data_IF_240064689933
#
_entry.id   IF_240064689933
#
_cell.length_a   1.000
_cell.length_b   1.000
_cell.length_c   1.000
_cell.angle_alpha   90.00
_cell.angle_beta   90.00
_cell.angle_gamma   90.00
#
_symmetry.space_group_name_H-M   'P 1'
#
loop_
_entity.id
_entity.type
_entity.pdbx_description
1 polymer ?
#
# COMPACT_ATOMS: atom_id res chain seq x y z
N UNK A 1 25.03 27.74 12.90
CA UNK A 1 23.66 27.77 12.31
C UNK A 1 23.42 27.61 10.72
N UNK A 2 25.17 27.58 10.34
CA UNK A 2 25.06 27.54 8.65
C UNK A 2 24.58 26.13 7.99
N UNK A 3 24.66 25.14 8.93
CA UNK A 3 24.90 23.74 8.87
C UNK A 3 23.04 23.18 8.29
N UNK A 4 22.07 23.86 9.57
CA UNK A 4 20.95 23.43 9.77
C UNK A 4 20.17 24.38 8.25
N UNK A 5 20.63 25.29 7.59
CA UNK A 5 19.95 25.94 6.79
C UNK A 5 20.56 25.48 5.33
N UNK A 6 21.45 24.97 5.18
CA UNK A 6 22.44 24.35 3.62
C UNK A 6 21.53 22.64 4.28
N UNK A 7 20.56 21.97 5.12
CA UNK A 7 20.26 20.92 4.93
C UNK A 7 18.97 21.06 4.67
N UNK A 8 18.38 22.08 5.14
CA UNK A 8 16.88 22.59 4.53
C UNK A 8 16.84 23.14 3.52
N UNK A 9 17.49 23.42 2.72
CA UNK A 9 17.62 24.12 1.22
C UNK A 9 17.86 22.94 0.10
N UNK A 10 19.12 21.92 0.86
CA UNK A 10 19.02 20.71 0.14
C UNK A 10 17.62 19.85 0.04
N UNK A 11 16.94 19.44 1.09
CA UNK A 11 15.14 18.77 1.46
C UNK A 11 14.53 19.52 0.57
N UNK A 12 14.38 21.00 0.34
CA UNK A 12 13.77 21.78 -0.31
C UNK A 12 13.98 21.24 -2.21
N UNK A 13 15.34 21.47 -2.14
CA UNK A 13 15.77 21.42 -3.57
C UNK A 13 15.15 20.13 -4.33
N UNK A 14 15.61 18.63 -3.52
CA UNK A 14 15.14 17.21 -3.47
C UNK A 14 13.50 17.23 -4.01
N UNK A 15 12.96 18.17 -3.01
CA UNK A 15 11.22 17.77 -2.81
C UNK A 15 10.73 18.41 -4.10
N UNK A 16 11.89 19.34 -5.16
CA UNK A 16 11.16 20.24 -6.09
C UNK A 16 11.70 19.40 -7.12
N UNK A 17 12.57 19.03 -7.23
CA UNK A 17 13.32 17.87 -8.25
C UNK A 17 12.62 16.46 -8.12
N UNK A 18 11.87 15.99 -7.33
CA UNK A 18 11.13 15.08 -6.91
C UNK A 18 9.72 15.10 -8.19
N UNK A 19 9.12 16.54 -7.12
CA UNK A 19 7.77 16.95 -8.13
C UNK A 19 7.88 17.81 -9.79
N UNK A 20 9.19 17.99 -9.69
CA UNK A 20 9.43 18.09 -11.27
C UNK A 20 9.47 16.79 -11.86
N UNK A 21 9.62 15.66 -11.95
CA UNK A 21 9.81 14.36 -11.86
C UNK A 21 8.88 13.75 -12.05
N UNK A 22 7.69 13.90 -11.11
CA UNK A 22 6.49 13.80 -10.95
C UNK A 22 5.64 14.55 -11.98
N UNK A 23 5.58 15.96 -11.63
CA UNK A 23 5.16 16.33 -12.78
C UNK A 23 5.06 15.64 -14.14
N UNK A 24 6.30 15.22 -14.54
CA UNK A 24 6.92 15.04 -16.37
C UNK A 24 6.17 13.53 -16.02
N UNK A 25 6.39 12.52 -15.30
CA UNK A 25 6.21 11.17 -15.66
C UNK A 25 4.06 11.33 -15.02
N UNK A 26 3.67 12.11 -14.24
CA UNK A 26 2.26 12.20 -14.48
C UNK A 26 1.35 12.26 -15.78
N UNK A 27 1.76 12.74 -16.76
CA UNK A 27 1.31 12.70 -17.98
C UNK A 27 1.07 11.35 -18.67
N UNK A 28 1.92 10.48 -18.07
CA UNK A 28 1.32 9.05 -19.10
C UNK A 28 -0.23 8.87 -18.63
N UNK A 29 -1.17 8.66 -19.60
CA UNK A 29 -2.56 7.88 -18.84
C UNK A 29 -1.70 6.61 -18.27
N UNK A 30 -1.45 5.92 -19.29
CA UNK A 30 -1.46 4.42 -18.91
C UNK A 30 -0.50 4.20 -17.41
N UNK A 31 0.23 4.95 -16.76
CA UNK A 31 0.20 5.24 -15.32
C UNK A 31 -0.81 5.61 -14.58
N UNK A 32 -1.61 6.22 -14.73
CA UNK A 32 -2.96 6.86 -14.38
C UNK A 32 -3.79 5.26 -14.46
N UNK A 33 -4.31 4.74 -15.57
CA UNK A 33 -4.95 3.75 -15.80
C UNK A 33 -4.43 2.76 -14.64
N UNK A 34 -3.19 2.70 -14.57
CA UNK A 34 -2.37 1.08 -13.72
C UNK A 34 -2.71 1.50 -12.42
N UNK A 35 -2.46 2.71 -11.74
CA UNK A 35 -2.75 3.20 -10.36
C UNK A 35 -4.14 3.15 -10.48
N UNK A 36 -5.33 3.80 -11.01
CA UNK A 36 -6.65 3.71 -10.98
C UNK A 36 -7.27 1.74 -10.89
N UNK A 37 -6.57 0.84 -11.43
CA UNK A 37 -6.97 -0.52 -11.59
C UNK A 37 -6.22 -1.21 -9.96
N UNK A 38 -5.28 -0.96 -9.73
CA UNK A 38 -4.61 -1.18 -8.53
C UNK A 38 -5.63 -0.61 -7.12
N UNK A 39 -5.74 0.65 -7.39
CA UNK A 39 -6.77 1.22 -6.14
C UNK A 39 -8.45 0.43 -5.88
N UNK A 40 -9.19 0.06 -7.43
CA UNK A 40 -10.06 -0.01 -7.79
C UNK A 40 -10.26 -1.48 -7.24
N UNK A 41 -9.14 -2.45 -7.14
CA UNK A 41 -8.82 -3.64 -7.04
C UNK A 41 -8.79 -3.90 -5.46
N UNK A 42 -7.99 -3.03 -4.96
CA UNK A 42 -7.62 -2.50 -3.43
C UNK A 42 -8.68 -2.47 -2.75
N UNK A 43 -9.31 -1.68 -3.01
CA UNK A 43 -10.75 -1.37 -2.33
C UNK A 43 -12.16 -2.85 -2.34
N UNK A 44 -11.87 -3.41 -3.60
CA UNK A 44 -12.63 -4.60 -3.68
C UNK A 44 -12.17 -5.54 -2.99
N UNK A 45 -10.91 -6.04 -2.84
CA UNK A 45 -10.47 -6.77 -1.80
C UNK A 45 -10.45 -6.41 -0.42
N UNK A 46 -10.47 -4.83 0.12
CA UNK A 46 -10.74 -4.89 1.27
C UNK A 46 -12.08 -4.39 1.99
N UNK A 47 -13.04 -4.67 1.14
CA UNK A 47 -14.32 -4.81 0.88
C UNK A 47 -14.84 -6.17 1.58
N UNK A 48 -14.00 -6.66 0.22
CA UNK A 48 -14.46 -8.49 0.57
C UNK A 48 -14.11 -9.00 1.67
N UNK A 49 -12.75 -8.64 2.11
CA UNK A 49 -12.26 -8.28 3.80
C UNK A 49 -13.29 -8.68 4.82
N UNK A 50 -13.95 -7.20 4.87
CA UNK A 50 -14.67 -6.98 5.73
C UNK A 50 -15.80 -7.77 5.58
N UNK A 51 -16.69 -7.80 4.27
CA UNK A 51 -18.06 -8.40 4.46
C UNK A 51 -17.60 -10.11 4.40
N UNK A 52 -17.14 -10.81 3.99
CA UNK A 52 -17.32 -12.27 3.51
C UNK A 52 -15.94 -13.13 4.10
N UNK A 53 -14.81 -12.04 4.30
CA UNK A 53 -13.51 -12.89 5.15
C UNK A 53 -13.68 -13.03 6.69
N UNK A 54 -14.40 -14.04 7.40
CA UNK A 54 -13.99 -14.40 8.44
C UNK A 54 -12.86 -14.79 8.52
N UNK A 55 -11.74 -14.16 9.17
CA UNK A 55 -10.89 -14.69 9.69
C UNK A 55 -10.50 -16.22 10.60
N UNK A 56 -10.25 -16.75 10.01
CA UNK A 56 -10.20 -18.15 10.90
C UNK A 56 -8.88 -17.83 12.04
N UNK A 57 -9.51 -17.91 12.91
CA UNK A 57 -8.18 -17.86 14.14
C UNK A 57 -7.69 -18.63 14.33
N UNK A 58 -6.36 -18.56 14.01
CA UNK A 58 -5.52 -19.92 14.22
C UNK A 58 -4.51 -19.54 15.25
N UNK A 59 -4.68 -20.17 16.56
CA UNK A 59 -4.30 -19.87 17.85
C UNK A 59 -2.57 -19.78 17.88
N UNK A 60 -2.36 -20.49 16.34
CA UNK A 60 -0.88 -20.23 16.31
C UNK A 60 -0.02 -19.13 15.95
N UNK A 61 -0.99 -18.23 15.45
CA UNK A 61 -0.25 -16.95 14.76
C UNK A 61 -1.28 -15.62 15.57
N UNK A 62 -2.21 -16.46 16.29
CA UNK A 62 -3.15 -15.00 16.79
C UNK A 62 -3.72 -15.77 18.18
N UNK A 63 -2.91 -15.15 19.19
CA UNK A 63 -3.21 -15.87 20.70
C UNK A 63 -4.41 -15.33 21.03
N UNK A 64 -5.21 -13.91 20.64
CA UNK A 64 -6.40 -13.28 20.85
C UNK A 64 -7.06 -13.67 19.47
N UNK A 65 -8.46 -13.66 20.22
CA UNK A 65 -9.77 -13.99 18.82
C UNK A 65 -10.48 -12.17 19.07
N UNK A 66 -10.33 -11.50 18.62
CA UNK A 66 -10.94 -10.00 18.51
C UNK A 66 -11.79 -9.89 17.60
N UNK A 67 -12.21 -10.90 16.97
CA UNK A 67 -13.69 -10.98 15.97
C UNK A 67 -13.47 -10.13 14.91
N UNK A 68 -14.33 -10.56 14.15
CA UNK A 68 -13.93 -9.60 12.62
C UNK A 68 -13.51 -8.21 12.62
N UNK A 69 -13.80 -7.61 13.24
CA UNK A 69 -13.36 -5.94 13.00
C UNK A 69 -11.81 -6.18 13.38
N UNK A 70 -11.31 -6.80 14.29
CA UNK A 70 -10.34 -6.70 14.58
C UNK A 70 -8.85 -6.55 12.97
N UNK A 71 -9.84 -6.93 11.51
CA UNK A 71 -8.95 -6.56 11.06
C UNK A 71 -8.50 -5.48 10.59
N UNK A 72 -9.21 -4.46 10.91
CA UNK A 72 -8.52 -3.29 11.08
C UNK A 72 -7.76 -2.58 12.00
N UNK A 73 -6.98 -3.41 12.85
CA UNK A 73 -6.20 -3.16 13.28
C UNK A 73 -4.81 -3.71 12.72
N UNK A 74 -4.56 -4.39 12.00
CA UNK A 74 -3.65 -4.82 11.43
C UNK A 74 -2.74 -4.09 10.69
N UNK A 75 -1.58 -3.75 10.94
CA UNK A 75 -0.66 -2.81 9.95
C UNK A 75 -0.59 -2.80 8.69
N UNK A 76 -0.99 -4.15 8.34
CA UNK A 76 -0.68 -4.62 7.16
C UNK A 76 -2.01 -3.46 6.22
N UNK A 77 -2.94 -3.69 6.72
CA UNK A 77 -4.46 -3.61 5.89
C UNK A 77 -4.46 -2.29 5.70
N UNK A 78 -4.35 -1.78 7.55
CA UNK A 78 -4.12 0.08 7.16
C UNK A 78 -2.96 0.73 6.17
N UNK A 79 -2.07 0.15 6.08
CA UNK A 79 -0.91 0.42 5.01
C UNK A 79 -1.42 0.42 3.86
N UNK A 80 -1.95 -0.80 3.38
CA UNK A 80 -2.22 -0.65 2.27
C UNK A 80 -3.77 -0.27 1.94
N UNK A 81 -4.82 -0.01 2.40
CA UNK A 81 -5.42 1.08 2.45
C UNK A 81 -5.22 2.68 2.36
N UNK A 82 -3.84 3.27 3.11
CA UNK A 82 -3.60 4.38 2.70
C UNK A 82 -3.16 4.36 1.30
N UNK A 83 -2.23 3.01 0.63
CA UNK A 83 -2.15 2.95 -0.55
C UNK A 83 -2.79 3.16 -1.68
N UNK A 84 -3.91 2.05 -1.71
CA UNK A 84 -5.44 2.63 -2.33
C UNK A 84 -6.04 3.65 -2.35
N UNK A 85 -5.95 4.78 -1.39
CA UNK A 85 -6.46 5.95 -1.21
C UNK A 85 -5.40 7.26 -2.39
N UNK A 86 -4.19 6.97 -2.03
CA UNK A 86 -3.05 7.02 -2.67
C UNK A 86 -3.07 6.98 -4.24
N UNK A 87 -3.29 5.71 -4.41
CA UNK A 87 -3.28 5.85 -6.14
C UNK A 87 -4.06 5.97 -6.89
N UNK A 88 -5.44 5.94 -5.95
CA UNK A 88 -6.91 6.90 -6.57
C UNK A 88 -6.85 8.14 -6.72
N UNK A 89 -6.14 9.31 -5.76
CA UNK A 89 -5.83 10.12 -5.66
C UNK A 89 -4.20 10.53 -7.04
N UNK A 90 -3.72 9.75 -7.21
CA UNK A 90 -2.53 9.73 -8.51
C UNK A 90 -2.75 9.96 -9.32
N UNK A 91 -4.00 8.92 -9.47
CA UNK A 91 -4.55 8.59 -10.98
C UNK A 91 -5.06 9.24 -11.23
N UNK A 92 -6.34 9.97 -10.33
CA UNK A 92 -7.39 10.78 -10.71
C UNK A 92 -6.49 12.61 -10.87
N UNK A 93 -5.54 12.85 -9.94
CA UNK A 93 -4.24 13.73 -10.34
C UNK A 93 -4.28 13.50 -11.86
N UNK A 94 -3.31 12.71 -12.60
CA UNK A 94 -2.69 12.44 -13.56
C UNK A 94 -3.84 12.43 -14.76
N UNK A 95 -5.36 12.12 -14.74
CA UNK A 95 -6.54 12.45 -14.85
C UNK A 95 -7.10 13.72 -15.21
N UNK A 96 -6.46 14.90 -14.04
CA UNK A 96 -6.80 16.27 -14.65
C UNK A 96 -7.63 16.48 -13.33
N UNK A 97 -7.73 15.73 -12.52
CA UNK A 97 -8.89 16.52 -11.29
C UNK A 97 -7.68 16.98 -10.26
N UNK A 98 -8.23 18.38 -10.22
CA UNK A 98 -6.88 19.38 -9.34
C UNK A 98 -6.85 18.96 -7.56
N UNK A 99 -8.51 18.70 -7.55
CA UNK A 99 -8.55 18.72 -5.63
C UNK A 99 -8.25 17.39 -5.76
N UNK A 100 -7.68 16.57 -6.36
CA UNK A 100 -7.13 14.73 -6.11
C UNK A 100 -5.24 15.27 -5.96
N UNK A 101 -4.55 16.46 -6.97
CA UNK A 101 -2.94 16.99 -6.73
C UNK A 101 -2.65 16.88 -5.63
N UNK A 102 -3.44 17.67 -4.44
CA UNK A 102 -2.66 17.76 -3.10
C UNK A 102 -2.20 16.38 -2.27
N UNK A 103 -3.07 15.45 -2.69
CA UNK A 103 -2.32 14.32 -2.28
C UNK A 103 -2.04 13.37 -2.79
N UNK A 104 -2.22 12.93 -4.47
CA UNK A 104 -1.50 12.27 -5.61
C UNK A 104 -0.25 12.97 -5.84
N UNK A 105 0.18 14.20 -6.27
CA UNK A 105 1.11 14.59 -6.33
C UNK A 105 2.05 15.03 -5.38
N UNK A 106 1.51 14.56 -3.77
CA UNK A 106 2.76 14.79 -2.65
C UNK A 106 3.65 14.37 -2.39
N UNK A 107 4.79 14.63 -2.75
CA UNK A 107 5.85 13.40 -2.52
C UNK A 107 6.57 12.57 -0.94
N UNK A 108 5.41 13.68 -0.16
CA UNK A 108 5.84 13.31 1.52
C UNK A 108 4.72 12.20 1.66
N UNK A 109 3.84 11.81 1.21
CA UNK A 109 2.61 11.17 1.19
C UNK A 109 2.84 10.08 0.16
N UNK A 110 3.11 10.00 -0.63
CA UNK A 110 3.80 9.10 -1.58
C UNK A 110 4.87 8.00 -1.20
N UNK A 111 6.48 9.23 -0.66
CA UNK A 111 7.36 8.16 0.57
C UNK A 111 6.91 7.56 1.30
N UNK A 112 5.20 8.25 2.63
CA UNK A 112 5.21 7.26 3.56
C UNK A 112 4.33 6.14 3.05
N UNK A 113 3.35 6.79 2.50
CA UNK A 113 3.08 5.02 1.51
C UNK A 113 3.19 3.89 1.49
N UNK A 114 4.31 4.49 0.43
CA UNK A 114 6.11 3.61 0.14
C UNK A 114 6.63 2.42 1.22
N UNK A 115 7.06 3.12 2.54
CA UNK A 115 7.69 2.84 3.50
C UNK A 115 6.94 2.01 3.92
N UNK A 116 5.27 2.43 4.36
CA UNK A 116 4.71 1.48 4.83
C UNK A 116 4.35 0.12 4.33
N UNK A 117 4.32 0.26 2.95
CA UNK A 117 3.73 -0.76 2.45
C UNK A 117 4.63 -1.74 1.92
N UNK A 118 6.03 -1.42 1.85
CA UNK A 118 7.47 -1.96 2.33
C UNK A 118 7.57 -2.56 3.10
N UNK A 119 7.25 -2.03 4.32
CA UNK A 119 7.81 -2.90 5.78
C UNK A 119 6.99 -3.68 6.15
N UNK A 120 5.14 -3.70 5.13
CA UNK A 120 4.47 -4.67 5.58
C UNK A 120 4.93 -5.98 4.95
N UNK A 121 5.54 -5.66 3.37
CA UNK A 121 5.93 -6.73 2.64
C UNK A 121 7.17 -7.54 2.89
N UNK A 122 8.07 -6.87 3.32
CA UNK A 122 9.04 -7.46 3.81
C UNK A 122 9.07 -7.77 5.29
N UNK A 123 8.31 -7.48 6.00
CA UNK A 123 7.81 -8.48 7.65
C UNK A 123 7.50 -9.32 7.43
N UNK A 124 6.29 -9.28 6.29
CA UNK A 124 5.84 -10.62 6.06
C UNK A 124 6.24 -11.82 5.37
N UNK A 125 7.18 -11.17 4.03
CA UNK A 125 7.80 -12.51 3.74
C UNK A 125 9.04 -12.83 4.32
N UNK A 126 9.59 -12.25 5.12
CA UNK A 126 10.59 -12.68 6.05
C UNK A 126 10.13 -13.60 7.25
N UNK A 127 9.18 -12.79 7.49
CA UNK A 127 8.10 -13.84 8.79
C UNK A 127 7.67 -15.49 8.09
N UNK A 128 7.35 -15.70 7.12
CA UNK A 128 7.24 -17.04 6.35
C UNK A 128 8.23 -18.18 6.92
N UNK A 129 9.50 -17.93 6.56
CA UNK A 129 10.70 -18.83 6.78
C UNK A 129 10.83 -19.03 8.31
N UNK A 130 10.52 -18.08 8.69
CA UNK A 130 10.96 -18.15 10.55
C UNK A 130 9.72 -18.77 11.23
N UNK A 131 8.59 -19.18 10.68
CA UNK A 131 6.96 -19.90 11.26
C UNK A 131 6.35 -18.56 11.63
N UNK A 132 6.76 -17.70 11.60
CA UNK A 132 5.82 -16.18 12.31
C UNK A 132 4.86 -15.99 11.71
N UNK A 133 4.82 -16.01 9.98
CA UNK A 133 3.19 -16.29 9.49
C UNK A 133 2.92 -17.09 8.71
N UNK A 134 1.88 -17.72 8.58
CA UNK A 134 1.17 -19.00 7.79
C UNK A 134 1.77 -18.91 6.37
N UNK A 135 2.02 -19.82 5.76
CA UNK A 135 2.50 -19.99 4.46
C UNK A 135 1.38 -19.72 3.47
N UNK A 136 1.56 -19.90 2.64
CA UNK A 136 0.51 -19.63 1.66
C UNK A 136 0.22 -21.42 0.73
N UNK A 137 -1.61 -21.34 1.33
CA UNK A 137 -2.50 -22.59 1.03
C UNK A 137 -2.42 -22.71 -0.21
N UNK A 138 -3.35 -22.96 -1.50
CA UNK A 138 -3.83 -23.28 -2.45
C UNK A 138 -4.90 -24.57 -2.35
N UNK A 139 -4.82 -25.55 -1.28
CA UNK A 139 -5.64 -26.40 -1.39
C UNK A 139 -7.10 -26.63 -1.28
N UNK A 140 -7.52 -25.30 -1.22
CA UNK A 140 -8.96 -25.30 -0.90
C UNK A 140 -9.31 -23.65 -1.67
N UNK A 141 -10.53 -23.75 -2.34
CA UNK A 141 -10.81 -22.29 -2.64
C UNK A 141 -10.92 -20.94 -1.22
N UNK A 142 -11.02 -21.36 -0.30
CA UNK A 142 -11.09 -20.17 0.59
C UNK A 142 -9.80 -19.67 1.09
N UNK A 143 -8.87 -21.35 1.11
CA UNK A 143 -7.38 -20.85 1.27
C UNK A 143 -6.89 -20.28 -0.09
N UNK A 144 -7.16 -20.69 -1.04
CA UNK A 144 -6.76 -20.08 -2.58
C UNK A 144 -7.09 -18.66 -2.38
N UNK A 145 -8.39 -18.01 -1.91
CA UNK A 145 -8.55 -16.69 -2.00
C UNK A 145 -7.87 -15.51 -0.72
N UNK A 146 -7.43 -16.31 0.33
CA UNK A 146 -6.83 -16.13 1.67
C UNK A 146 -4.73 -15.65 0.87
N UNK A 147 -4.85 -17.02 0.25
CA UNK A 147 -3.34 -16.79 -0.12
C UNK A 147 -2.94 -15.94 -1.35
N UNK A 148 -4.38 -15.73 -2.36
CA UNK A 148 -4.10 -14.56 -3.28
C UNK A 148 -4.00 -13.27 -2.40
N UNK A 149 -4.96 -12.80 -2.08
CA UNK A 149 -5.27 -11.34 -1.13
C UNK A 149 -4.06 -11.39 -0.07
N UNK A 150 -2.89 -12.37 0.64
CA UNK A 150 -1.75 -11.79 0.81
C UNK A 150 -0.84 -11.91 -0.31
N UNK A 151 -0.52 -12.82 -1.18
CA UNK A 151 0.33 -12.00 -2.03
C UNK A 151 -0.07 -10.88 -2.83
N UNK A 152 -1.31 -10.05 -3.05
CA UNK A 152 -1.51 -8.87 -3.17
C UNK A 152 -1.00 -7.64 -2.38
N UNK A 153 -1.12 -8.15 -0.94
CA UNK A 153 -0.53 -7.08 0.03
C UNK A 153 0.54 -7.62 0.20
N UNK A 154 1.46 -8.08 -0.07
CA UNK A 154 2.40 -8.40 0.55
C UNK A 154 3.52 -8.21 -0.59
N UNK A 155 3.17 -8.92 -2.03
CA UNK A 155 3.93 -9.35 -3.28
C UNK A 155 3.92 -7.97 -4.24
N UNK A 156 2.50 -7.75 -4.71
CA UNK A 156 2.24 -6.98 -5.67
C UNK A 156 2.31 -5.75 -5.27
N UNK A 157 1.44 -5.11 -3.94
CA UNK A 157 1.39 -3.82 -3.42
C UNK A 157 2.86 -3.12 -3.08
N UNK A 158 4.09 -3.78 -2.74
CA UNK A 158 4.99 -3.04 -2.04
C UNK A 158 6.19 -2.62 -3.85
N UNK A 159 6.01 -3.37 -4.46
CA UNK A 159 6.80 -3.15 -6.36
C UNK A 159 5.80 -1.78 -6.45
N UNK A 160 5.10 -1.90 -6.51
CA UNK A 160 3.71 -1.24 -7.50
C UNK A 160 3.40 0.03 -6.55
N UNK A 161 3.87 0.48 -5.30
CA UNK A 161 4.47 1.97 -4.47
C UNK A 161 5.49 2.65 -4.65
N UNK A 162 6.65 2.07 -5.61
CA UNK A 162 7.60 2.21 -6.33
C UNK A 162 7.48 2.95 -7.15
N UNK A 163 6.51 2.58 -7.91
CA UNK A 163 6.48 3.59 -9.51
C UNK A 163 5.56 4.94 -9.22
#
# INVERSE_FOLDING_TARGET
MGEFEIFGRRIKRGAFLMSEKYSSASKSKLLGTVLLILALFGFFVFIYRLCYYHYEYDPQYSPVDYGKYNILSYFTVQSNFFAYVYFLCAALSIFGVKKAEKIGFNPYIGALVTVYVLVAGITYCAGIPMGLTPPFKWDTPAHSMSSFIQVYYHMIMPPAALI
#
